data_IF_731810576075
#
_entry.id   IF_731810576075
#
_cell.length_a   1.000
_cell.length_b   1.000
_cell.length_c   1.000
_cell.angle_alpha   90.00
_cell.angle_beta   90.00
_cell.angle_gamma   90.00
#
_symmetry.space_group_name_H-M   'P 1'
#
loop_
_entity.id
_entity.type
_entity.pdbx_description
1 polymer ?
#
# COMPACT_ATOMS: atom_id res chain seq x y z
N UNK A 1 9.18 -26.09 15.82
CA UNK A 1 8.39 -26.93 15.16
C UNK A 1 10.46 -27.34 13.90
N UNK A 2 10.76 -26.11 13.79
CA UNK A 2 12.18 -26.60 13.83
C UNK A 2 13.44 -26.99 15.27
N UNK A 3 12.89 -28.09 14.96
CA UNK A 3 14.19 -28.95 15.66
C UNK A 3 14.81 -30.23 15.27
N UNK A 4 15.07 -30.18 14.13
CA UNK A 4 15.98 -31.31 13.27
C UNK A 4 17.36 -30.65 12.97
N UNK A 5 18.47 -31.16 12.46
CA UNK A 5 19.35 -30.53 12.11
C UNK A 5 19.40 -30.32 10.47
N UNK A 6 18.43 -30.16 9.97
CA UNK A 6 17.93 -30.55 8.69
C UNK A 6 17.23 -29.04 8.19
N UNK A 7 17.95 -29.05 6.96
CA UNK A 7 17.32 -27.99 6.33
C UNK A 7 16.11 -27.87 6.14
N UNK A 8 15.37 -26.77 6.45
CA UNK A 8 13.95 -26.73 6.12
C UNK A 8 13.04 -25.39 5.32
N UNK A 9 12.64 -25.50 4.62
CA UNK A 9 12.21 -24.57 3.56
C UNK A 9 11.03 -24.56 3.13
N UNK A 10 10.82 -23.32 2.15
CA UNK A 10 9.68 -23.28 1.29
C UNK A 10 8.35 -23.64 2.01
N UNK A 11 8.03 -23.16 3.04
CA UNK A 11 6.37 -23.35 3.82
C UNK A 11 5.09 -23.14 2.80
N UNK A 12 4.40 -23.19 2.90
CA UNK A 12 2.76 -23.41 2.93
C UNK A 12 1.84 -23.81 4.04
N UNK A 13 0.49 -23.50 3.67
CA UNK A 13 -0.27 -23.21 4.49
C UNK A 13 -1.82 -23.06 4.03
N UNK A 14 -2.83 -23.99 4.38
CA UNK A 14 -4.11 -24.14 4.07
C UNK A 14 -4.84 -22.76 4.46
N UNK A 15 -5.99 -23.00 3.51
CA UNK A 15 -7.00 -21.73 3.62
C UNK A 15 -7.41 -21.91 5.22
N UNK A 16 -7.55 -22.63 5.53
CA UNK A 16 -8.27 -22.44 6.62
C UNK A 16 -7.60 -22.95 8.08
N UNK A 17 -6.20 -22.21 7.82
CA UNK A 17 -4.79 -21.86 8.95
C UNK A 17 -4.93 -23.09 9.57
N UNK A 18 -5.07 -24.21 9.39
CA UNK A 18 -4.82 -25.51 10.20
C UNK A 18 -4.04 -26.78 10.07
N UNK A 19 -3.25 -26.61 8.64
CA UNK A 19 -2.31 -27.10 7.96
C UNK A 19 -1.00 -26.29 7.80
N UNK A 20 0.05 -27.12 7.95
CA UNK A 20 1.30 -26.20 7.41
C UNK A 20 2.10 -27.33 6.22
N UNK A 21 2.82 -27.09 5.24
CA UNK A 21 3.69 -28.09 4.55
C UNK A 21 4.67 -27.44 4.13
N UNK A 22 5.77 -28.08 4.28
CA UNK A 22 7.26 -27.57 4.05
C UNK A 22 8.40 -28.65 3.19
N UNK A 23 9.54 -28.16 2.75
CA UNK A 23 10.46 -29.31 2.37
C UNK A 23 11.46 -29.08 3.19
N UNK A 24 11.99 -30.44 3.53
CA UNK A 24 13.24 -31.04 4.44
C UNK A 24 14.08 -31.68 3.47
N UNK A 25 15.17 -30.84 4.28
CA UNK A 25 16.27 -32.10 3.03
C UNK A 25 16.59 -32.99 4.29
N UNK A 26 16.56 -34.54 3.72
CA UNK A 26 17.04 -35.75 4.61
C UNK A 26 18.37 -35.81 4.20
N UNK A 27 19.35 -36.33 4.89
CA UNK A 27 20.18 -37.04 4.05
C UNK A 27 21.23 -36.21 2.94
N UNK A 28 20.75 -36.83 1.32
CA UNK A 28 20.88 -36.22 0.57
C UNK A 28 19.91 -35.43 -0.30
N UNK A 29 18.73 -35.69 -0.16
CA UNK A 29 17.69 -35.93 -1.05
C UNK A 29 16.59 -34.78 -0.12
N UNK A 30 15.45 -34.29 -0.83
CA UNK A 30 14.69 -33.53 -0.04
C UNK A 30 13.51 -34.12 -0.07
N UNK A 31 12.70 -34.17 1.03
CA UNK A 31 11.50 -34.95 1.34
C UNK A 31 10.16 -33.78 1.39
N UNK A 32 9.08 -33.92 1.34
CA UNK A 32 8.05 -33.01 1.71
C UNK A 32 7.63 -32.94 2.98
N UNK A 33 7.28 -32.46 3.90
CA UNK A 33 6.93 -32.40 5.40
C UNK A 33 5.39 -31.71 5.20
N UNK A 34 4.54 -32.24 6.20
CA UNK A 34 3.02 -31.77 6.75
C UNK A 34 2.69 -31.60 8.44
N UNK A 35 1.81 -31.25 8.84
CA UNK A 35 1.52 -31.10 10.22
C UNK A 35 0.26 -30.20 9.81
N UNK A 36 -0.83 -30.56 11.57
CA UNK A 36 -1.61 -29.91 11.38
C UNK A 36 -1.14 -29.26 12.72
N UNK A 37 -2.25 -27.90 12.48
CA UNK A 37 -2.06 -27.01 13.29
C UNK A 37 -3.56 -27.11 14.47
N UNK A 38 -2.71 -27.02 15.83
CA UNK A 38 -3.77 -27.30 17.06
C UNK A 38 -3.96 -25.84 17.82
N UNK A 39 -4.77 -25.12 18.15
CA UNK A 39 -4.69 -23.52 18.70
C UNK A 39 -4.98 -24.31 20.14
N UNK A 40 -4.73 -23.63 21.17
CA UNK A 40 -4.59 -23.45 22.73
C UNK A 40 -6.13 -22.28 22.49
N UNK A 41 -6.62 -22.41 23.41
CA UNK A 41 -7.89 -21.77 24.07
C UNK A 41 -7.66 -19.98 23.90
N UNK A 42 -6.32 -19.70 24.26
CA UNK A 42 -6.40 -18.54 23.42
C UNK A 42 -5.85 -18.11 22.13
N UNK A 43 -6.17 -18.94 21.25
CA UNK A 43 -5.95 -19.18 19.88
C UNK A 43 -4.12 -18.76 18.60
N UNK A 44 -3.39 -19.42 20.26
CA UNK A 44 -2.09 -20.08 19.98
C UNK A 44 -1.88 -21.16 19.25
N UNK A 45 -0.96 -21.66 18.38
CA UNK A 45 -1.09 -22.53 17.62
C UNK A 45 -0.01 -23.25 18.68
N UNK A 46 -0.64 -24.49 19.28
CA UNK A 46 -0.32 -25.77 20.36
C UNK A 46 0.50 -26.92 18.80
N UNK A 47 1.82 -26.90 18.23
CA UNK A 47 2.24 -28.17 17.05
C UNK A 47 3.21 -28.68 18.18
N UNK A 48 3.22 -30.08 17.74
CA UNK A 48 4.19 -30.82 18.66
C UNK A 48 4.86 -32.16 17.40
N UNK A 49 5.84 -32.08 17.47
CA UNK A 49 6.93 -32.96 16.14
C UNK A 49 6.57 -34.44 15.69
N UNK A 50 5.38 -34.52 17.44
CA UNK A 50 4.76 -36.06 17.27
C UNK A 50 3.84 -36.15 15.93
N UNK A 51 3.39 -35.03 15.91
CA UNK A 51 2.31 -35.04 14.69
C UNK A 51 3.25 -34.65 12.91
N UNK A 52 4.31 -34.42 12.89
CA UNK A 52 4.61 -34.66 11.77
C UNK A 52 4.72 -35.33 10.68
N UNK A 53 4.42 -35.40 9.42
CA UNK A 53 4.41 -36.20 8.84
C UNK A 53 5.01 -36.18 7.73
N UNK A 54 5.91 -37.25 7.22
CA UNK A 54 6.94 -36.85 5.80
C UNK A 54 6.30 -38.00 4.41
N UNK A 55 6.50 -36.96 3.00
CA UNK A 55 6.00 -37.82 2.63
C UNK A 55 7.78 -38.24 1.66
N UNK A 56 8.21 -39.58 1.54
CA UNK A 56 9.50 -39.76 1.04
C UNK A 56 9.50 -40.77 0.06
N UNK A 57 10.26 -39.83 -0.71
CA UNK A 57 10.01 -40.89 -2.25
C UNK A 57 11.53 -40.68 -2.85
N UNK A 58 11.85 -42.03 -3.60
CA UNK A 58 13.19 -41.97 -4.23
C UNK A 58 13.43 -40.33 -5.10
N UNK A 59 14.97 -40.02 -4.94
CA UNK A 59 14.74 -38.46 -5.61
C UNK A 59 14.62 -37.35 -4.74
N UNK A 60 14.13 -35.80 -5.42
CA UNK A 60 14.14 -34.97 -4.63
C UNK A 60 12.56 -34.48 -4.80
N UNK A 61 11.86 -34.08 -3.73
CA UNK A 61 10.37 -33.48 -3.68
C UNK A 61 10.78 -32.29 -3.22
N UNK A 62 10.16 -31.08 -4.01
CA UNK A 62 10.40 -29.51 -3.86
C UNK A 62 9.33 -28.95 -4.28
N UNK A 63 8.78 -27.25 -3.73
CA UNK A 63 7.99 -26.57 -3.91
C UNK A 63 6.93 -26.71 -3.29
N UNK A 64 6.17 -27.73 -2.33
CA UNK A 64 5.17 -27.85 -2.05
C UNK A 64 4.19 -26.50 -1.62
N UNK A 65 2.61 -27.56 -2.17
CA UNK A 65 1.44 -26.12 -1.69
C UNK A 65 0.65 -27.18 -0.97
N UNK A 66 -0.35 -26.39 -0.48
CA UNK A 66 -1.12 -26.93 -0.14
C UNK A 66 -2.32 -26.52 0.05
N UNK A 67 -3.70 -27.49 0.03
CA UNK A 67 -4.81 -26.57 0.24
C UNK A 67 -5.79 -27.60 0.50
N UNK A 68 -6.98 -27.14 1.07
CA UNK A 68 -8.16 -27.92 1.65
C UNK A 68 -8.62 -27.77 2.90
N UNK A 69 -9.22 -28.31 3.49
CA UNK A 69 -9.60 -28.32 5.33
C UNK A 69 -9.62 -29.51 5.76
N UNK A 70 -9.53 -29.39 7.53
CA UNK A 70 -9.68 -30.46 8.08
C UNK A 70 -10.80 -31.34 8.09
N UNK A 71 -11.98 -31.04 7.37
CA UNK A 71 -13.26 -31.97 7.43
C UNK A 71 -12.72 -32.87 6.41
N UNK A 72 -12.40 -32.28 5.16
CA UNK A 72 -12.24 -33.05 3.95
C UNK A 72 -10.75 -33.69 3.79
N UNK A 73 -10.15 -33.55 4.84
CA UNK A 73 -8.46 -33.81 4.02
C UNK A 73 -7.63 -32.60 3.26
N UNK A 74 -6.65 -32.50 3.16
CA UNK A 74 -5.75 -31.52 2.40
C UNK A 74 -5.02 -32.23 1.45
N UNK A 75 -4.98 -31.47 0.56
CA UNK A 75 -4.03 -31.79 -0.83
C UNK A 75 -2.94 -30.64 -1.29
N UNK A 76 -2.06 -32.33 -1.10
CA UNK A 76 -0.64 -31.49 -1.27
C UNK A 76 0.35 -31.81 -2.33
N UNK A 77 0.37 -30.68 -3.28
CA UNK A 77 1.37 -30.57 -4.46
C UNK A 77 2.70 -30.60 -4.76
N UNK A 78 3.62 -30.95 -4.97
CA UNK A 78 4.97 -30.68 -5.31
C UNK A 78 5.35 -31.30 -6.44
N UNK A 79 6.49 -30.83 -6.78
CA UNK A 79 7.59 -31.02 -8.02
C UNK A 79 8.49 -32.51 -7.44
N UNK A 80 8.47 -33.67 -8.37
CA UNK A 80 8.94 -34.78 -7.84
C UNK A 80 10.25 -34.98 -8.85
N UNK A 81 11.51 -35.17 -8.82
CA UNK A 81 12.14 -36.03 -9.93
C UNK A 81 12.50 -37.41 -9.85
N UNK A 82 11.87 -38.17 -8.85
CA UNK A 82 11.72 -39.58 -9.06
C UNK A 82 12.07 -40.97 -10.24
N UNK A 83 11.65 -39.91 -11.52
CA UNK A 83 11.61 -40.55 -12.64
C UNK A 83 12.65 -40.01 -13.84
N UNK A 84 13.60 -39.19 -13.18
CA UNK A 84 14.38 -38.35 -13.91
C UNK A 84 14.17 -36.94 -14.85
N UNK A 85 12.94 -36.56 -14.42
CA UNK A 85 12.68 -35.77 -14.74
C UNK A 85 11.35 -35.01 -14.09
N UNK A 86 11.57 -33.39 -13.66
CA UNK A 86 10.48 -32.96 -12.44
C UNK A 86 8.95 -32.90 -13.48
N UNK A 87 8.33 -33.96 -12.37
CA UNK A 87 6.96 -33.93 -12.71
C UNK A 87 5.83 -33.28 -11.33
N UNK A 88 4.52 -33.17 -11.71
CA UNK A 88 3.69 -32.58 -10.64
C UNK A 88 2.87 -33.94 -9.69
N UNK A 89 3.32 -34.04 -8.78
CA UNK A 89 2.33 -35.09 -8.08
C UNK A 89 1.64 -34.44 -6.96
N UNK A 90 0.37 -34.87 -6.54
CA UNK A 90 -0.74 -34.81 -5.54
C UNK A 90 -0.87 -36.14 -4.33
N UNK A 91 -0.63 -35.13 -3.12
CA UNK A 91 -1.00 -36.42 -2.37
C UNK A 91 -2.16 -36.22 -1.53
N UNK A 92 -2.95 -36.98 -1.31
CA UNK A 92 -4.08 -36.47 -0.53
C UNK A 92 -4.26 -37.04 0.89
N UNK A 93 -3.88 -35.87 1.78
CA UNK A 93 -3.77 -36.29 3.64
C UNK A 93 -5.15 -37.43 4.26
N UNK A 94 -6.68 -37.32 3.33
CA UNK A 94 -7.63 -37.75 3.71
C UNK A 94 -7.58 -39.61 4.02
N UNK A 95 -6.66 -39.92 2.67
CA UNK A 95 -6.29 -41.47 2.66
C UNK A 95 -4.80 -41.29 2.23
N UNK A 96 -3.88 -40.73 2.50
CA UNK A 96 -2.92 -41.26 2.14
C UNK A 96 -2.30 -41.74 0.46
N UNK A 97 -3.37 -41.53 -0.16
CA UNK A 97 -3.21 -41.62 -1.76
C UNK A 97 -1.79 -40.52 -2.50
N UNK A 98 -1.60 -40.99 -3.41
CA UNK A 98 -0.51 -39.96 -4.47
C UNK A 98 -1.32 -40.55 -5.64
N UNK A 99 -0.97 -39.37 -6.82
CA UNK A 99 -1.73 -39.05 -7.80
C UNK A 99 -0.29 -38.58 -8.52
N UNK A 100 0.24 -39.00 -9.83
CA UNK A 100 0.93 -38.36 -10.70
C UNK A 100 0.09 -37.74 -11.70
N UNK A 101 0.47 -36.11 -11.52
CA UNK A 101 -0.61 -35.05 -12.53
C UNK A 101 -0.14 -35.28 -13.33
N UNK A 102 1.34 -34.70 -13.99
CA UNK A 102 1.92 -34.64 -15.56
C UNK A 102 2.40 -35.83 -15.50
N UNK A 103 2.82 -36.43 -16.92
CA UNK A 103 3.83 -37.19 -17.62
C UNK A 103 4.34 -36.82 -19.12
N UNK A 104 4.78 -35.34 -19.17
CA UNK A 104 5.16 -35.77 -20.38
C UNK A 104 6.74 -35.42 -19.49
N UNK A 105 7.64 -35.69 -20.91
CA UNK A 105 9.23 -35.64 -20.76
C UNK A 105 9.69 -34.71 -20.15
N UNK A 106 9.23 -33.71 -20.37
CA UNK A 106 10.03 -32.20 -20.28
C UNK A 106 9.55 -31.78 -18.46
N UNK A 107 10.42 -30.89 -18.43
CA UNK A 107 9.97 -30.60 -16.85
C UNK A 107 8.92 -30.13 -16.42
N UNK A 108 7.72 -30.05 -15.52
CA UNK A 108 6.86 -29.49 -15.10
C UNK A 108 7.46 -29.06 -13.36
N UNK A 109 7.38 -27.78 -13.29
CA UNK A 109 7.88 -27.12 -11.80
C UNK A 109 6.73 -26.21 -11.12
N UNK A 110 7.28 -25.59 -9.96
CA UNK A 110 6.91 -25.15 -9.27
C UNK A 110 5.39 -24.67 -9.09
N UNK A 111 4.43 -25.95 -8.73
CA UNK A 111 2.95 -26.26 -8.90
C UNK A 111 2.37 -25.35 -7.58
N UNK A 112 1.08 -24.91 -7.63
CA UNK A 112 -0.05 -24.30 -6.65
C UNK A 112 -0.76 -24.71 -6.83
N UNK A 113 -1.63 -25.08 -5.21
CA UNK A 113 -3.23 -25.10 -5.75
C UNK A 113 -3.97 -24.63 -4.84
N UNK A 114 -4.92 -24.11 -5.15
CA UNK A 114 -6.12 -23.79 -4.56
C UNK A 114 -7.49 -24.39 -5.04
N UNK A 115 -8.21 -24.84 -3.83
CA UNK A 115 -9.50 -25.82 -3.98
C UNK A 115 -9.58 -26.80 -5.11
N UNK A 116 -9.58 -26.92 -6.54
CA UNK A 116 -9.55 -27.96 -7.28
C UNK A 116 -8.34 -27.29 -8.29
N UNK A 117 -7.74 -26.55 -8.12
CA UNK A 117 -7.16 -25.94 -9.48
C UNK A 117 -5.84 -26.09 -8.93
N UNK A 118 -4.67 -26.76 -9.61
CA UNK A 118 -3.61 -26.96 -9.74
C UNK A 118 -2.97 -25.93 -11.40
N UNK A 119 -1.73 -25.34 -10.22
CA UNK A 119 -1.26 -24.63 -11.52
C UNK A 119 0.31 -24.93 -11.17
N UNK A 120 1.26 -24.88 -13.04
CA UNK A 120 2.32 -25.05 -12.61
C UNK A 120 3.02 -24.28 -14.13
N UNK A 121 4.37 -24.33 -13.88
CA UNK A 121 5.14 -23.78 -15.06
C UNK A 121 5.17 -25.22 -15.95
N UNK A 122 5.42 -25.13 -17.05
CA UNK A 122 5.60 -26.48 -18.22
C UNK A 122 6.66 -26.19 -19.11
N UNK A 123 7.84 -27.04 -19.02
CA UNK A 123 8.89 -26.95 -20.53
C UNK A 123 8.74 -27.66 -21.55
N UNK A 124 7.33 -28.57 -21.71
CA UNK A 124 6.78 -28.99 -22.96
C UNK A 124 7.20 -28.61 -24.35
N UNK A 125 6.97 -27.34 -24.54
CA UNK A 125 6.98 -26.76 -25.52
C UNK A 125 8.29 -26.19 -26.14
N UNK A 126 9.59 -26.33 -25.26
CA UNK A 126 10.88 -26.13 -25.42
C UNK A 126 11.08 -24.45 -24.73
N UNK A 127 10.02 -23.37 -24.11
CA UNK A 127 10.35 -22.31 -22.94
C UNK A 127 8.90 -22.92 -22.25
N UNK A 128 9.16 -22.12 -21.32
CA UNK A 128 8.46 -22.22 -19.90
C UNK A 128 6.87 -21.71 -20.06
N UNK A 129 6.21 -22.48 -19.94
CA UNK A 129 4.58 -22.48 -20.15
C UNK A 129 4.19 -22.41 -18.82
N UNK A 130 2.45 -21.94 -18.37
CA UNK A 130 1.66 -22.41 -17.31
C UNK A 130 0.29 -23.03 -17.89
N UNK A 131 0.51 -24.03 -17.03
CA UNK A 131 -0.33 -24.83 -17.54
C UNK A 131 -1.58 -24.71 -15.74
N UNK A 132 -2.97 -25.11 -15.87
CA UNK A 132 -3.47 -25.84 -14.89
C UNK A 132 -4.25 -26.97 -15.00
N UNK A 133 -4.88 -28.11 -14.35
CA UNK A 133 -5.44 -28.97 -13.86
C UNK A 133 -6.83 -29.19 -12.75
N UNK A 134 -7.79 -29.03 -13.31
CA UNK A 134 -8.70 -29.42 -12.50
C UNK A 134 -9.47 -30.35 -11.93
N UNK A 135 -9.34 -30.69 -11.01
CA UNK A 135 -9.30 -31.99 -9.90
C UNK A 135 -10.58 -32.52 -9.77
N UNK A 136 -11.97 -31.74 -10.30
CA UNK A 136 -12.94 -31.92 -10.19
C UNK A 136 -13.40 -32.48 -11.09
N UNK A 137 -13.00 -31.92 -12.62
CA UNK A 137 -13.33 -32.68 -14.33
C UNK A 137 -12.18 -33.69 -14.97
N UNK A 138 -11.38 -33.36 -13.92
CA UNK A 138 -9.81 -34.12 -14.71
C UNK A 138 -9.70 -33.39 -15.72
N UNK A 139 -9.86 -32.09 -16.14
CA UNK A 139 -8.66 -31.72 -17.30
C UNK A 139 -7.79 -31.30 -17.06
N UNK A 140 -6.83 -30.94 -18.11
CA UNK A 140 -5.49 -30.09 -18.09
C UNK A 140 -5.90 -29.22 -19.26
N UNK A 141 -5.56 -27.76 -18.75
CA UNK A 141 -5.47 -26.52 -19.70
C UNK A 141 -4.67 -25.74 -20.01
N UNK A 142 -4.05 -25.76 -20.96
CA UNK A 142 -3.33 -24.68 -21.58
C UNK A 142 -3.70 -23.04 -20.52
N UNK A 143 -2.84 -22.66 -19.52
CA UNK A 143 -3.25 -20.88 -19.26
C UNK A 143 -2.81 -20.06 -20.51
N UNK A 144 -1.15 -20.05 -20.58
CA UNK A 144 -0.64 -19.38 -20.78
C UNK A 144 0.80 -20.36 -21.88
N UNK A 145 1.07 -20.23 -23.25
CA UNK A 145 2.05 -20.17 -23.98
C UNK A 145 2.33 -19.73 -24.92
N UNK A 146 2.67 -18.44 -24.43
CA UNK A 146 3.50 -17.58 -25.51
C UNK A 146 4.83 -18.13 -26.50
N UNK A 147 5.30 -17.60 -26.82
CA UNK A 147 6.83 -17.83 -27.42
C UNK A 147 8.12 -17.24 -26.52
N UNK A 148 7.55 -16.60 -25.32
CA UNK A 148 8.38 -16.12 -23.93
C UNK A 148 8.56 -16.90 -23.16
N UNK A 149 9.29 -17.43 -22.17
CA UNK A 149 8.64 -17.78 -20.76
C UNK A 149 8.02 -17.33 -19.97
N UNK A 150 6.93 -17.58 -19.27
CA UNK A 150 5.70 -17.81 -18.65
C UNK A 150 6.47 -18.60 -17.23
N UNK A 151 6.18 -17.40 -15.77
CA UNK A 151 7.25 -18.18 -15.04
C UNK A 151 6.42 -18.24 -13.72
N UNK A 152 6.49 -19.13 -12.56
CA UNK A 152 6.02 -18.54 -11.17
C UNK A 152 5.04 -18.69 -10.78
N UNK A 153 3.81 -19.83 -11.11
CA UNK A 153 2.37 -19.39 -11.16
C UNK A 153 1.96 -19.15 -10.16
N UNK A 154 0.84 -18.88 -9.52
CA UNK A 154 -0.16 -18.28 -7.99
C UNK A 154 -1.46 -18.81 -8.68
N UNK A 155 -2.01 -19.00 -7.48
CA UNK A 155 -3.35 -19.68 -7.63
C UNK A 155 -4.06 -19.23 -6.37
N UNK A 156 -5.72 -18.93 -6.58
CA UNK A 156 -6.59 -18.70 -5.26
C UNK A 156 -7.84 -19.47 -6.25
N UNK A 157 -9.01 -19.16 -5.40
CA UNK A 157 -10.58 -19.54 -6.20
C UNK A 157 -10.44 -18.76 -7.29
N UNK A 158 -10.33 -18.15 -7.59
CA UNK A 158 -10.37 -17.57 -9.07
C UNK A 158 -9.56 -16.97 -9.72
N UNK A 159 -8.37 -16.55 -9.48
CA UNK A 159 -7.30 -16.43 -10.71
C UNK A 159 -6.35 -17.09 -10.30
N UNK A 160 -5.22 -17.12 -11.80
CA UNK A 160 -4.13 -17.71 -11.89
C UNK A 160 -3.20 -16.26 -11.78
N UNK A 161 -2.34 -16.48 -11.62
CA UNK A 161 -1.56 -14.97 -11.80
C UNK A 161 0.27 -15.82 -12.48
N UNK A 162 1.13 -14.80 -13.19
CA UNK A 162 2.34 -15.41 -13.41
C UNK A 162 3.33 -14.23 -13.85
N UNK A 163 4.38 -14.45 -14.15
CA UNK A 163 5.07 -13.52 -14.77
C UNK A 163 5.62 -14.02 -15.91
N UNK A 164 5.46 -13.05 -16.83
CA UNK A 164 5.84 -13.42 -18.60
C UNK A 164 7.16 -12.14 -18.80
N UNK A 165 7.81 -12.80 -19.68
CA UNK A 165 9.05 -12.08 -20.00
C UNK A 165 8.71 -11.22 -21.39
N UNK A 166 8.38 -10.18 -21.85
CA UNK A 166 7.82 -9.36 -22.87
C UNK A 166 9.13 -8.83 -23.55
N UNK A 167 8.83 -8.86 -25.00
CA UNK A 167 9.72 -8.33 -26.14
C UNK A 167 10.85 -7.53 -26.00
N UNK A 168 11.25 -6.52 -24.72
CA UNK A 168 11.80 -5.67 -24.26
C UNK A 168 13.08 -6.09 -23.16
N UNK A 169 13.12 -7.65 -22.75
CA UNK A 169 13.74 -8.33 -21.71
C UNK A 169 12.77 -7.75 -20.20
N UNK A 170 12.01 -7.34 -20.77
CA UNK A 170 11.26 -7.19 -18.80
C UNK A 170 10.24 -8.15 -18.50
N UNK A 171 10.39 -8.62 -17.65
CA UNK A 171 9.02 -9.28 -16.60
C UNK A 171 7.38 -8.88 -16.76
N UNK A 172 6.32 -9.09 -16.63
CA UNK A 172 5.39 -8.48 -16.57
C UNK A 172 4.55 -9.41 -15.28
N UNK A 173 3.85 -9.05 -15.06
CA UNK A 173 2.65 -9.69 -14.26
C UNK A 173 1.23 -9.82 -15.09
N UNK A 174 0.48 -11.27 -15.28
CA UNK A 174 -0.26 -11.32 -16.04
C UNK A 174 -1.40 -12.34 -14.90
N UNK A 175 -2.52 -12.11 -15.18
CA UNK A 175 -3.98 -13.05 -14.88
C UNK A 175 -4.36 -13.84 -15.49
N UNK A 176 -5.24 -14.77 -15.08
CA UNK A 176 -6.21 -15.41 -15.77
C UNK A 176 -7.56 -15.36 -14.35
N UNK A 177 -8.54 -14.98 -15.26
CA UNK A 177 -10.23 -15.56 -14.32
C UNK A 177 -10.47 -16.75 -14.70
N UNK A 178 -10.09 -17.47 -13.90
CA UNK A 178 -10.26 -18.91 -14.01
C UNK A 178 -12.04 -19.51 -14.41
N UNK A 179 -12.54 -18.62 -13.75
CA UNK A 179 -14.85 -18.33 -14.47
C UNK A 179 -15.09 -18.36 -15.77
N UNK A 180 -14.33 -17.13 -16.31
CA UNK A 180 -14.25 -16.52 -17.94
C UNK A 180 -13.69 -16.89 -18.79
N UNK A 181 -12.22 -17.58 -18.64
CA UNK A 181 -11.12 -17.76 -19.03
C UNK A 181 -10.68 -16.59 -19.71
N UNK A 182 -10.32 -15.42 -19.14
CA UNK A 182 -9.81 -14.21 -19.34
C UNK A 182 -9.05 -13.91 -18.92
N UNK A 183 -7.89 -13.46 -19.96
CA UNK A 183 -6.53 -13.56 -19.99
C UNK A 183 -6.26 -11.23 -19.90
N UNK A 184 -5.52 -11.23 -18.85
CA UNK A 184 -5.32 -9.84 -18.67
C UNK A 184 -3.80 -9.74 -17.99
N UNK A 185 -3.08 -8.67 -18.72
CA UNK A 185 -1.70 -8.14 -18.13
C UNK A 185 -2.36 -7.54 -17.13
N UNK A 186 -1.96 -7.85 -15.58
CA UNK A 186 -1.79 -7.30 -13.98
C UNK A 186 -1.09 -5.64 -14.55
N UNK A 187 -1.97 -4.96 -14.83
CA UNK A 187 -1.49 -3.19 -15.28
C UNK A 187 -0.90 -3.31 -14.05
N UNK A 188 0.64 -3.20 -13.92
CA UNK A 188 1.50 -2.62 -12.63
C UNK A 188 1.86 -1.36 -13.08
N UNK A 189 1.19 -0.35 -14.06
CA UNK A 189 1.49 0.76 -14.31
C UNK A 189 0.62 1.22 -12.82
N UNK A 190 1.44 1.63 -12.39
CA UNK A 190 2.71 2.98 -12.12
C UNK A 190 4.03 2.43 -11.83
N UNK A 191 5.14 1.82 -12.40
CA UNK A 191 6.40 1.77 -12.59
C UNK A 191 6.95 1.47 -13.88
N UNK A 192 7.37 2.49 -14.80
CA UNK A 192 8.59 1.01 -15.55
C UNK A 192 9.76 1.65 -14.98
N UNK A 193 10.62 0.78 -14.94
CA UNK A 193 11.80 0.88 -14.55
C UNK A 193 12.84 2.02 -15.27
N UNK A 194 11.94 2.49 -16.57
CA UNK A 194 12.96 3.72 -17.58
C UNK A 194 12.02 4.86 -17.21
N UNK A 195 11.37 4.92 -16.25
CA UNK A 195 10.37 6.16 -16.15
C UNK A 195 11.60 6.87 -14.95
N UNK A 196 12.53 7.85 -15.17
CA UNK A 196 13.11 8.52 -14.35
C UNK A 196 11.98 9.70 -13.63
N UNK A 197 10.80 10.05 -14.30
CA UNK A 197 9.60 10.77 -13.79
C UNK A 197 8.56 10.01 -13.42
N UNK A 198 8.84 10.27 -11.57
CA UNK A 198 8.06 10.23 -10.95
C UNK A 198 7.64 8.32 -10.83
N UNK A 199 8.39 8.56 -9.48
CA UNK A 199 8.11 7.35 -8.36
C UNK A 199 7.77 7.79 -7.15
N UNK A 200 6.91 8.15 -6.90
CA UNK A 200 6.06 8.68 -5.55
C UNK A 200 5.81 8.00 -4.54
N UNK A 201 6.96 7.19 -3.81
CA UNK A 201 6.59 6.52 -2.60
C UNK A 201 6.15 7.58 -1.70
N UNK A 202 5.15 6.82 -0.96
CA UNK A 202 4.94 7.28 0.43
C UNK A 202 5.64 7.60 1.38
N UNK A 203 6.06 8.43 2.38
CA UNK A 203 6.78 8.81 3.76
C UNK A 203 7.65 7.37 3.98
N UNK A 204 6.77 6.46 3.33
CA UNK A 204 7.93 5.12 4.00
C UNK A 204 7.90 3.89 2.89
N UNK A 205 8.10 4.55 1.72
CA UNK A 205 8.09 4.10 0.25
C UNK A 205 7.21 2.77 0.01
N UNK A 206 5.64 2.82 0.20
CA UNK A 206 4.81 2.15 0.14
C UNK A 206 3.71 2.44 -0.57
N UNK A 207 3.16 2.12 -1.37
CA UNK A 207 1.61 2.70 -2.46
C UNK A 207 0.44 1.94 -1.50
N UNK A 208 -0.22 3.20 -0.94
CA UNK A 208 -1.41 2.16 -0.20
C UNK A 208 -2.92 2.88 -0.93
N UNK A 209 -2.75 3.01 -2.41
CA UNK A 209 -3.88 3.25 -3.15
C UNK A 209 -3.73 3.67 -4.94
N UNK A 210 -4.32 3.17 -5.25
CA UNK A 210 -4.36 2.84 -7.01
C UNK A 210 -5.07 4.09 -7.90
N UNK A 211 -4.59 4.37 -9.20
CA UNK A 211 -5.27 4.98 -9.56
C UNK A 211 -6.07 3.91 -10.45
N UNK A 212 -7.36 4.56 -10.55
CA UNK A 212 -8.62 3.71 -11.25
C UNK A 212 -7.98 4.38 -12.99
N UNK A 213 -8.95 3.49 -14.10
CA UNK A 213 -8.65 4.00 -15.78
C UNK A 213 -9.53 5.28 -15.33
N UNK A 214 -10.54 5.91 -14.53
CA UNK A 214 -11.00 7.30 -14.85
C UNK A 214 -10.23 8.67 -14.16
N UNK A 215 -8.70 7.86 -13.84
CA UNK A 215 -7.86 9.08 -13.48
C UNK A 215 -8.27 9.24 -11.97
N UNK A 216 -9.21 8.37 -11.03
CA UNK A 216 -9.63 8.83 -9.55
C UNK A 216 -8.61 7.96 -8.93
N UNK A 217 -8.70 8.31 -7.21
CA UNK A 217 -8.01 6.60 -6.81
C UNK A 217 -9.07 5.93 -6.58
N UNK A 218 -8.96 5.16 -5.98
CA UNK A 218 -9.59 3.85 -5.72
C UNK A 218 -10.01 4.16 -4.30
N UNK A 219 -9.21 4.50 -3.49
CA UNK A 219 -9.20 4.59 -1.92
C UNK A 219 -9.26 6.29 -1.35
N UNK A 220 -9.90 6.73 -0.49
CA UNK A 220 -9.67 8.07 0.40
C UNK A 220 -8.31 7.61 1.66
N UNK A 221 -7.16 7.85 1.40
CA UNK A 221 -5.79 7.22 1.94
C UNK A 221 -5.36 8.24 2.62
N UNK A 222 -5.42 8.48 4.04
CA UNK A 222 -4.63 9.27 4.83
C UNK A 222 -3.85 8.36 5.73
N UNK A 223 -2.92 9.55 6.86
CA UNK A 223 -2.14 8.76 7.07
C UNK A 223 -1.94 8.90 8.26
N UNK A 224 -1.77 8.10 9.84
CA UNK A 224 -1.18 8.53 10.99
C UNK A 224 -0.29 7.56 11.32
N UNK A 225 0.78 8.42 12.04
CA UNK A 225 1.97 7.70 12.22
C UNK A 225 2.68 8.93 13.88
N UNK A 226 3.70 8.19 14.26
CA UNK A 226 4.57 9.15 15.59
C UNK A 226 5.76 8.61 15.14
N UNK A 227 6.82 9.00 16.25
CA UNK A 227 7.63 8.60 16.70
C UNK A 227 7.57 7.38 17.98
N UNK A 228 6.46 7.59 18.44
CA UNK A 228 6.14 6.61 19.70
C UNK A 228 4.75 6.03 19.70
N UNK A 229 4.15 5.24 20.52
CA UNK A 229 3.30 4.81 20.49
C UNK A 229 2.12 5.96 21.32
N UNK A 230 2.68 6.43 22.16
CA UNK A 230 2.02 7.79 22.60
C UNK A 230 1.65 8.82 21.90
N UNK A 231 2.49 9.06 20.82
CA UNK A 231 1.97 10.13 19.88
C UNK A 231 0.73 9.81 18.99
N UNK A 232 0.88 8.12 18.45
CA UNK A 232 -0.35 7.63 17.94
C UNK A 232 -1.69 7.55 19.05
N UNK A 233 -1.50 7.22 20.35
CA UNK A 233 -2.53 7.27 20.94
C UNK A 233 -2.95 8.59 21.23
N UNK A 234 -2.07 9.81 21.36
CA UNK A 234 -2.30 11.24 21.74
C UNK A 234 -3.55 11.46 20.39
N UNK A 235 -2.60 11.20 19.26
CA UNK A 235 -4.06 11.20 17.76
C UNK A 235 -4.95 11.34 17.69
N UNK A 236 -5.34 9.21 17.75
CA UNK A 236 -6.26 8.68 17.99
C UNK A 236 -7.45 9.16 18.92
N UNK A 237 -6.76 9.99 20.26
CA UNK A 237 -7.78 10.45 21.21
C UNK A 237 -8.30 11.73 21.27
N UNK A 238 -7.60 12.51 20.41
CA UNK A 238 -8.02 13.83 19.38
C UNK A 238 -9.15 13.15 18.31
N UNK A 239 -8.92 12.69 17.74
CA UNK A 239 -10.02 12.18 16.81
C UNK A 239 -11.43 11.40 16.89
N UNK A 240 -11.30 10.84 18.25
CA UNK A 240 -12.43 10.19 18.69
C UNK A 240 -13.55 11.08 19.17
N UNK A 241 -12.73 12.10 20.15
CA UNK A 241 -13.18 12.83 20.79
C UNK A 241 -13.45 14.21 19.73
N UNK A 242 -12.88 14.25 18.50
CA UNK A 242 -13.40 15.76 17.59
C UNK A 242 -14.53 16.30 17.48
N UNK A 243 -16.00 15.57 17.59
CA UNK A 243 -16.76 15.94 17.64
C UNK A 243 -17.40 16.72 19.45
N UNK A 244 -16.65 16.42 20.11
CA UNK A 244 -16.69 17.14 21.67
C UNK A 244 -15.82 18.55 21.69
N UNK A 245 -14.64 18.18 21.02
CA UNK A 245 -13.89 19.56 21.06
C UNK A 245 -14.08 20.50 20.53
N UNK A 246 -14.16 21.98 21.05
CA UNK A 246 -14.43 22.90 21.09
C UNK A 246 -13.23 23.37 19.57
N UNK A 247 -14.05 23.78 18.20
CA UNK A 247 -13.51 24.16 17.75
C UNK A 247 -13.28 25.60 17.03
N UNK A 248 -11.71 25.97 17.47
CA UNK A 248 -11.97 27.71 17.18
C UNK A 248 -11.73 27.71 15.69
N UNK A 249 -12.97 28.44 14.94
CA UNK A 249 -13.81 28.16 14.18
C UNK A 249 -13.29 29.87 12.86
N UNK A 250 -11.93 29.93 13.00
CA UNK A 250 -11.21 30.79 12.61
C UNK A 250 -10.18 29.94 11.52
N UNK A 251 -9.95 30.93 10.14
CA UNK A 251 -8.94 30.25 9.09
C UNK A 251 -7.96 31.42 8.95
N UNK A 252 -6.94 30.69 8.44
CA UNK A 252 -5.67 31.64 8.09
C UNK A 252 -5.22 31.48 5.92
N UNK A 253 -5.17 32.51 5.50
CA UNK A 253 -4.47 31.85 4.38
C UNK A 253 -2.76 32.79 4.41
N UNK A 254 -1.94 32.25 4.14
CA UNK A 254 -0.51 32.30 4.47
C UNK A 254 0.19 32.04 2.92
N UNK A 255 0.16 33.20 2.10
CA UNK A 255 0.82 33.14 0.60
C UNK A 255 1.90 34.10 0.68
N UNK A 256 3.30 33.45 0.68
CA UNK A 256 4.62 34.25 0.46
C UNK A 256 5.17 35.03 -0.40
N UNK A 257 4.17 33.92 -1.51
CA UNK A 257 5.13 33.88 -2.87
C UNK A 257 5.65 32.94 -3.74
N UNK A 258 5.82 33.23 -4.90
CA UNK A 258 7.11 32.55 -5.42
C UNK A 258 8.60 33.21 -5.04
N UNK A 259 8.68 34.68 -5.23
CA UNK A 259 9.87 35.13 -5.45
C UNK A 259 9.10 36.17 -4.49
N UNK A 260 10.38 37.02 -3.54
CA UNK A 260 10.52 38.16 -2.64
C UNK A 260 9.86 39.64 -3.57
N UNK A 261 9.74 39.38 -5.14
CA UNK A 261 9.62 40.49 -6.08
C UNK A 261 8.13 40.19 -5.90
N UNK A 262 7.12 39.49 -5.46
CA UNK A 262 5.88 39.22 -5.82
C UNK A 262 4.88 39.94 -5.27
N UNK A 263 3.67 40.72 -5.82
CA UNK A 263 2.92 42.06 -4.99
C UNK A 263 2.05 41.25 -4.26
N UNK A 264 1.37 42.37 -3.56
CA UNK A 264 0.17 41.31 -2.50
C UNK A 264 -1.11 41.39 -3.37
N UNK A 265 -1.10 42.04 -3.83
CA UNK A 265 -2.62 42.41 -4.68
C UNK A 265 -2.85 41.76 -5.76
N UNK A 266 -1.68 40.88 -6.76
CA UNK A 266 -1.17 39.74 -7.28
C UNK A 266 -1.82 38.58 -6.83
N UNK A 267 -1.39 38.33 -5.56
CA UNK A 267 -1.15 37.42 -4.21
C UNK A 267 -2.93 37.53 -3.98
N UNK A 268 -3.13 38.17 -3.82
CA UNK A 268 -4.25 38.38 -3.27
C UNK A 268 -5.71 38.52 -4.68
N UNK A 269 -5.33 38.47 -5.26
CA UNK A 269 -6.08 37.89 -6.29
C UNK A 269 -6.35 36.85 -7.01
N UNK A 270 -4.58 35.91 -6.94
CA UNK A 270 -4.57 34.64 -7.27
C UNK A 270 -5.15 33.62 -6.20
N UNK A 271 -5.26 34.23 -5.15
CA UNK A 271 -6.33 33.29 -3.63
C UNK A 271 -7.50 33.27 -4.17
N UNK A 272 -7.88 34.22 -4.54
CA UNK A 272 -9.25 33.93 -4.46
C UNK A 272 -9.97 32.61 -5.27
N UNK A 273 -9.05 32.04 -5.98
CA UNK A 273 -9.42 30.76 -6.44
C UNK A 273 -9.78 29.56 -5.93
N UNK A 274 -9.47 29.83 -4.34
CA UNK A 274 -9.40 28.60 -3.47
C UNK A 274 -9.95 29.24 -2.13
N UNK A 275 -9.47 30.79 -1.69
CA UNK A 275 -9.61 31.66 -0.65
C UNK A 275 -11.15 32.38 -0.83
N UNK A 276 -12.08 31.48 -1.33
CA UNK A 276 -13.61 32.47 -1.93
C UNK A 276 -13.99 33.03 -0.38
N UNK A 277 -15.25 33.70 -1.13
CA UNK A 277 -16.24 34.71 -0.21
C UNK A 277 -17.06 33.60 0.70
N UNK A 278 -17.23 32.50 -0.30
CA UNK A 278 -18.08 31.10 0.27
C UNK A 278 -17.24 30.32 1.36
N UNK A 279 -15.82 29.69 1.10
CA UNK A 279 -15.14 29.55 2.17
C UNK A 279 -15.05 30.46 3.74
N UNK A 280 -14.88 31.66 3.16
CA UNK A 280 -14.54 32.40 3.90
C UNK A 280 -15.72 32.93 5.55
N UNK A 281 -17.38 32.38 4.53
CA UNK A 281 -18.56 32.44 5.21
C UNK A 281 -18.54 31.46 6.31
N UNK A 282 -17.71 30.47 5.99
CA UNK A 282 -17.95 29.22 7.02
C UNK A 282 -17.43 29.40 8.20
N UNK A 283 -16.68 30.50 8.40
CA UNK A 283 -15.91 30.77 9.60
C UNK A 283 -16.17 32.28 10.26
N UNK A 284 -15.82 32.22 11.63
CA UNK A 284 -16.31 33.24 12.51
C UNK A 284 -15.01 34.63 11.87
N UNK A 285 -14.22 34.09 11.97
CA UNK A 285 -13.09 35.13 11.63
C UNK A 285 -11.92 35.02 10.32
N UNK A 286 -11.44 35.65 9.26
CA UNK A 286 -10.33 34.91 8.60
C UNK A 286 -9.03 35.29 8.39
N UNK A 287 -8.01 35.11 7.96
CA UNK A 287 -6.77 36.22 8.36
C UNK A 287 -6.23 35.96 6.88
N UNK A 288 -6.00 36.96 6.00
CA UNK A 288 -4.60 36.78 4.63
C UNK A 288 -3.71 37.72 5.13
N UNK A 289 -2.05 36.96 4.63
CA UNK A 289 -1.32 37.55 4.59
C UNK A 289 -0.60 36.99 3.22
N UNK A 290 0.09 38.26 2.63
CA UNK A 290 0.96 38.01 1.66
C UNK A 290 2.14 38.30 1.48
N UNK A 291 3.02 38.04 0.58
CA UNK A 291 4.20 38.17 0.42
C UNK A 291 5.58 38.24 1.43
N UNK A 292 6.94 38.33 1.40
CA UNK A 292 7.75 37.81 2.23
C UNK A 292 7.95 39.06 3.40
N UNK A 293 7.66 40.21 3.03
CA UNK A 293 7.89 41.50 3.39
C UNK A 293 6.94 41.77 4.47
N UNK A 294 5.56 41.56 4.04
CA UNK A 294 4.49 41.94 4.86
C UNK A 294 4.54 40.57 6.70
N UNK A 295 5.02 38.90 5.86
CA UNK A 295 5.06 38.11 6.78
C UNK A 295 6.21 38.84 8.10
N UNK A 296 7.22 39.04 7.25
CA UNK A 296 8.40 39.23 8.00
C UNK A 296 7.99 40.25 9.52
N UNK A 297 7.42 40.89 8.39
CA UNK A 297 6.78 42.60 9.50
C UNK A 297 5.96 41.96 11.06
N UNK A 298 5.63 40.47 10.06
CA UNK A 298 4.23 40.30 10.97
C UNK A 298 4.43 38.85 12.20
N UNK A 299 5.66 38.58 11.89
CA UNK A 299 6.19 37.11 11.98
C UNK A 299 5.39 36.09 13.20
N UNK A 300 5.31 37.54 14.46
CA UNK A 300 5.20 36.61 15.48
C UNK A 300 3.37 36.22 15.92
N UNK A 301 2.91 37.02 15.36
CA UNK A 301 1.16 37.23 15.42
C UNK A 301 0.83 36.46 14.46
N UNK A 302 1.71 36.13 12.89
CA UNK A 302 1.42 34.49 12.08
C UNK A 302 1.74 33.51 12.89
N UNK A 303 2.86 33.51 14.00
CA UNK A 303 2.92 32.43 14.17
C UNK A 303 2.56 31.78 15.27
N UNK A 304 1.46 32.69 16.11
CA UNK A 304 0.64 32.42 17.03
C UNK A 304 -1.10 31.69 16.17
N UNK A 305 -1.22 32.83 15.05
CA UNK A 305 -2.68 32.29 14.55
C UNK A 305 -2.70 30.29 13.86
N UNK A 306 -1.00 30.28 13.63
CA UNK A 306 -0.94 28.98 13.21
C UNK A 306 -1.40 28.27 13.81
N UNK A 307 -0.86 28.27 14.92
CA UNK A 307 -0.77 27.03 16.29
C UNK A 307 -2.48 27.43 16.91
N UNK A 308 -3.15 28.08 16.56
CA UNK A 308 -4.50 28.62 17.11
C UNK A 308 -5.34 28.22 16.19
N UNK A 309 -5.63 28.86 15.24
CA UNK A 309 -6.85 28.64 14.08
C UNK A 309 -6.83 27.44 12.94
N UNK A 310 -8.19 26.98 12.55
CA UNK A 310 -8.93 25.73 13.06
C UNK A 310 -8.45 25.33 11.00
N UNK A 311 -8.51 26.77 10.27
CA UNK A 311 -7.90 25.90 9.06
C UNK A 311 -6.30 26.99 8.67
N UNK A 312 -5.52 26.27 8.06
CA UNK A 312 -4.32 26.98 7.35
C UNK A 312 -4.36 26.33 6.39
N UNK A 313 -4.53 27.81 5.05
CA UNK A 313 -3.85 27.23 3.49
C UNK A 313 -2.16 27.95 3.44
N UNK A 314 -1.43 27.18 3.24
CA UNK A 314 0.03 27.55 3.29
C UNK A 314 0.90 27.50 1.79
N UNK A 315 1.23 28.90 1.18
CA UNK A 315 1.28 28.41 0.20
C UNK A 315 3.16 29.38 0.16
N UNK A 316 4.49 29.02 0.06
CA UNK A 316 5.80 29.35 -0.01
C UNK A 316 6.47 27.61 -0.69
N UNK A 317 7.75 28.29 -0.26
CA UNK A 317 8.85 27.54 -0.27
C UNK A 317 8.81 26.58 0.83
N UNK A 318 9.13 24.87 0.82
CA UNK A 318 9.33 24.01 1.69
C UNK A 318 10.70 22.95 1.94
N UNK A 319 10.61 22.21 2.81
CA UNK A 319 11.60 20.98 2.57
C UNK A 319 10.89 19.84 3.50
N UNK A 320 11.18 19.26 3.81
CA UNK A 320 11.26 17.96 4.94
C UNK A 320 11.31 18.25 6.57
N UNK A 321 11.92 19.43 6.78
CA UNK A 321 11.91 19.91 7.94
C UNK A 321 11.00 21.22 8.41
N UNK A 322 10.37 22.06 6.95
CA UNK A 322 10.14 23.09 7.86
C UNK A 322 9.32 23.68 6.40
N UNK A 323 8.22 24.89 6.95
CA UNK A 323 7.11 25.49 5.85
C UNK A 323 7.64 26.93 5.68
N UNK A 324 8.97 26.60 4.77
CA UNK A 324 9.29 28.14 4.35
C UNK A 324 10.18 28.88 5.32
N UNK A 325 10.69 28.18 6.39
CA UNK A 325 11.43 28.78 7.24
C UNK A 325 10.07 29.74 8.48
N UNK A 326 9.04 29.48 8.11
CA UNK A 326 8.05 30.25 9.03
C UNK A 326 7.90 29.23 10.43
N UNK A 327 7.53 28.13 10.09
CA UNK A 327 7.13 27.00 11.07
C UNK A 327 8.07 25.73 10.62
N UNK A 328 9.48 25.36 11.83
CA UNK A 328 9.80 23.97 11.76
C UNK A 328 9.77 23.08 12.46
N UNK A 329 10.48 21.76 11.96
CA UNK A 329 10.14 20.60 13.60
C UNK A 329 10.78 21.62 14.94
N UNK A 330 11.54 22.46 15.03
CA UNK A 330 11.83 22.72 16.30
C UNK A 330 10.61 23.60 17.15
N UNK A 331 9.76 23.97 16.10
CA UNK A 331 8.75 24.87 16.57
C UNK A 331 7.35 24.30 17.25
N UNK A 332 7.38 23.24 16.24
CA UNK A 332 6.35 21.78 16.88
C UNK A 332 6.90 20.67 17.88
N UNK A 333 8.47 20.89 18.21
CA UNK A 333 8.60 19.79 19.27
C UNK A 333 8.13 21.00 20.74
N UNK A 334 8.64 22.10 21.12
CA UNK A 334 7.94 22.78 21.90
C UNK A 334 6.64 23.45 21.62
N UNK A 335 6.14 23.05 20.84
CA UNK A 335 4.16 24.25 20.83
C UNK A 335 3.09 22.92 20.37
N UNK A 336 2.36 23.33 20.99
CA UNK A 336 1.14 22.30 20.60
C UNK A 336 0.14 23.22 19.89
N UNK A 337 -0.84 22.86 19.04
CA UNK A 337 -2.20 23.47 18.98
C UNK A 337 -3.54 23.40 19.73
N UNK A 338 -3.27 24.58 20.01
CA UNK A 338 -4.64 24.87 21.30
C UNK A 338 -5.98 24.20 20.78
N UNK A 339 -6.44 23.84 19.44
CA UNK A 339 -7.34 23.44 18.90
C UNK A 339 -7.23 22.58 17.86
N UNK A 340 -8.34 21.74 17.65
CA UNK A 340 -7.88 20.81 15.71
C UNK A 340 -8.04 21.85 15.37
N UNK A 341 -6.58 21.23 14.31
CA UNK A 341 -6.34 22.07 12.79
C UNK A 341 -5.67 21.22 11.85
N UNK A 342 -6.90 21.76 10.93
CA UNK A 342 -6.10 21.37 9.43
C UNK A 342 -5.03 22.13 8.35
N UNK A 343 -4.23 21.81 7.82
CA UNK A 343 -3.36 22.69 7.14
C UNK A 343 -3.25 22.13 5.91
N UNK A 344 -3.83 22.88 4.81
CA UNK A 344 -3.88 22.65 3.37
C UNK A 344 -1.99 23.43 3.40
N UNK A 345 -0.59 22.63 2.80
CA UNK A 345 0.26 22.75 2.04
C UNK A 345 0.39 22.67 0.91
N UNK A 346 1.22 23.91 0.40
CA UNK A 346 1.54 23.93 -0.85
C UNK A 346 3.03 24.61 -0.81
N UNK A 347 3.87 23.52 -0.32
CA UNK A 347 5.35 23.52 -0.53
C UNK A 347 6.04 22.31 -0.90
N UNK A 348 7.53 22.47 -1.45
CA UNK A 348 8.19 21.39 -1.86
C UNK A 348 8.33 20.16 -0.93
N UNK A 349 8.32 19.60 -0.78
CA UNK A 349 9.39 18.11 0.17
C UNK A 349 8.72 18.05 1.09
N UNK A 350 7.78 19.10 1.92
CA UNK A 350 7.48 18.93 3.33
C UNK A 350 6.94 17.78 3.84
N UNK A 351 6.43 16.50 2.72
CA UNK A 351 5.84 14.96 3.36
C UNK A 351 7.57 14.33 2.64
N UNK A 352 8.90 14.77 1.75
CA UNK A 352 9.39 14.37 1.62
C UNK A 352 10.22 13.15 2.76
N UNK A 353 10.36 11.33 2.48
CA UNK A 353 11.11 10.82 3.03
C UNK A 353 12.77 11.30 3.45
N UNK A 354 13.34 11.95 4.43
CA UNK A 354 14.71 12.44 4.94
C UNK A 354 15.83 10.97 4.90
N UNK A 355 16.60 11.04 4.31
CA UNK A 355 17.46 9.50 4.82
C UNK A 355 17.94 9.08 6.09
N UNK A 356 18.32 9.96 7.01
CA UNK A 356 19.20 10.04 7.98
C UNK A 356 18.04 9.94 9.16
N UNK A 357 17.10 10.16 9.16
CA UNK A 357 16.13 9.80 10.42
C UNK A 357 14.76 10.29 10.38
N UNK A 358 13.89 9.53 10.55
CA UNK A 358 12.29 10.02 10.97
C UNK A 358 12.35 10.59 11.96
N UNK A 359 13.01 11.45 12.56
CA UNK A 359 12.93 11.83 14.07
C UNK A 359 12.12 13.18 13.59
N UNK A 360 13.22 13.66 12.95
CA UNK A 360 13.23 15.08 12.47
C UNK A 360 12.05 16.15 11.49
N UNK A 361 10.88 15.04 11.24
CA UNK A 361 9.90 15.41 9.53
C UNK A 361 9.06 16.48 10.28
N UNK A 362 8.86 17.30 9.44
CA UNK A 362 7.91 18.23 9.29
C UNK A 362 6.47 17.36 9.57
N UNK A 363 5.69 16.33 8.71
CA UNK A 363 4.68 15.64 8.57
C UNK A 363 4.88 14.61 10.29
N UNK A 364 5.77 14.18 10.90
CA UNK A 364 6.02 13.93 11.64
C UNK A 364 5.59 14.45 13.36
N UNK A 365 5.97 16.14 12.86
CA UNK A 365 5.90 16.97 14.42
C UNK A 365 4.73 17.33 14.23
N UNK A 366 4.22 17.96 13.21
CA UNK A 366 3.11 18.60 12.88
C UNK A 366 1.86 17.45 13.39
N UNK A 367 1.59 16.42 13.14
CA UNK A 367 0.80 15.32 13.77
C UNK A 367 0.60 15.26 15.19
N UNK A 368 2.15 15.21 15.84
CA UNK A 368 2.40 15.47 17.12
C UNK A 368 2.08 16.55 18.05
N UNK A 369 2.13 17.55 17.42
CA UNK A 369 2.01 19.16 17.93
C UNK A 369 0.27 19.22 17.84
N UNK A 370 -0.63 18.02 17.31
CA UNK A 370 -2.22 17.84 17.34
C UNK A 370 -2.28 18.86 16.18
N UNK A 371 -1.98 18.89 14.67
CA UNK A 371 -3.05 18.58 14.36
C UNK A 371 -3.68 17.66 13.28
N UNK A 372 -4.86 17.59 13.37
CA UNK A 372 -5.67 16.61 12.91
C UNK A 372 -5.44 16.19 11.06
N UNK A 373 -5.38 16.82 10.54
CA UNK A 373 -4.88 16.74 8.98
C UNK A 373 -3.69 17.58 8.77
N UNK A 374 -2.70 17.04 7.89
CA UNK A 374 -1.67 17.94 6.79
C UNK A 374 -1.46 17.68 5.75
N UNK A 375 -1.55 18.62 5.06
CA UNK A 375 -2.13 17.68 3.10
C UNK A 375 -0.02 18.71 2.74
N UNK A 376 0.37 17.60 2.46
CA UNK A 376 1.77 17.84 2.50
C UNK A 376 2.32 17.18 0.66
N UNK A 377 3.64 18.15 0.14
CA UNK A 377 4.15 17.18 -0.91
C UNK A 377 5.20 16.87 -0.64
N UNK A 378 5.27 15.60 -1.32
CA UNK A 378 6.76 14.34 -1.60
C UNK A 378 7.78 14.63 -2.15
N UNK A 379 7.37 16.16 -3.11
CA UNK A 379 8.79 15.63 -4.19
C UNK A 379 8.31 17.92 -4.39
N UNK A 380 8.50 18.16 -5.50
CA UNK A 380 8.52 19.82 -5.92
C UNK A 380 6.21 19.92 -6.51
N UNK A 381 6.34 20.65 -5.30
CA UNK A 381 4.87 21.36 -5.33
C UNK A 381 4.43 22.20 -6.04
N UNK A 382 3.49 22.46 -7.75
CA UNK A 382 3.56 22.96 -8.68
C UNK A 382 2.01 23.18 -8.31
N UNK A 383 0.40 22.15 -8.20
CA UNK A 383 -0.97 22.61 -8.14
C UNK A 383 -1.56 23.07 -6.90
N UNK A 384 -2.52 24.02 -7.20
CA UNK A 384 -2.98 24.50 -6.11
C UNK A 384 -4.61 23.88 -6.51
N UNK A 385 -4.80 23.35 -7.11
CA UNK A 385 -5.90 22.95 -7.67
C UNK A 385 -6.64 21.84 -6.81
N UNK A 386 -5.85 21.50 -5.64
CA UNK A 386 -5.86 20.50 -4.84
C UNK A 386 -7.04 20.98 -3.58
N UNK A 387 -6.54 22.05 -3.79
CA UNK A 387 -7.63 22.84 -2.36
C UNK A 387 -8.70 23.27 -2.67
N UNK A 388 -9.21 23.54 -4.18
CA UNK A 388 -10.84 23.81 -4.55
C UNK A 388 -11.22 22.76 -3.91
N UNK A 389 -10.75 21.68 -4.68
CA UNK A 389 -11.48 20.99 -4.45
C UNK A 389 -11.59 19.74 -2.93
N UNK A 390 -10.35 20.25 -1.99
CA UNK A 390 -10.93 19.64 -0.83
C UNK A 390 -11.86 20.75 0.03
N UNK A 391 -11.57 21.89 0.01
CA UNK A 391 -12.16 22.81 0.99
C UNK A 391 -13.95 22.90 -0.02
N UNK A 392 -14.22 22.74 -0.98
CA UNK A 392 -15.56 23.19 -1.67
C UNK A 392 -15.94 21.24 -0.95
N UNK A 393 -15.75 20.24 -1.03
CA UNK A 393 -15.81 19.22 -0.55
C UNK A 393 -15.83 18.72 0.64
N UNK A 394 -15.33 19.58 1.62
CA UNK A 394 -14.79 18.67 2.91
C UNK A 394 -15.42 20.16 3.59
N UNK A 395 -14.89 20.69 3.61
CA UNK A 395 -15.38 22.24 4.51
C UNK A 395 -16.75 22.93 4.63
N UNK A 396 -17.03 23.31 3.20
CA UNK A 396 -18.25 23.76 2.50
C UNK A 396 -19.36 22.36 2.45
N UNK A 397 -18.53 21.46 1.67
CA UNK A 397 -19.97 20.19 1.63
C UNK A 397 -19.84 19.41 2.49
N UNK A 398 -19.07 19.11 3.38
CA UNK A 398 -19.60 18.56 4.46
C UNK A 398 -19.40 16.80 4.59
N UNK A 399 -18.53 16.54 3.44
CA UNK A 399 -17.93 15.65 3.18
C UNK A 399 -16.50 14.97 3.94
N UNK A 400 -16.10 13.94 3.88
CA UNK A 400 -14.81 13.76 4.59
C UNK A 400 -13.63 14.42 3.95
N UNK A 401 -12.44 14.61 4.64
CA UNK A 401 -11.11 15.29 3.83
C UNK A 401 -10.45 14.42 2.82
N UNK A 402 -10.45 12.75 3.23
CA UNK A 402 -10.46 12.10 2.50
C UNK A 402 -10.69 12.13 1.01
N UNK A 403 -12.24 12.43 1.36
CA UNK A 403 -13.21 12.64 -0.01
C UNK A 403 -12.81 13.68 -1.32
N UNK A 404 -12.35 14.52 -0.01
CA UNK A 404 -12.31 15.91 -0.91
C UNK A 404 -11.07 15.70 -1.67
N UNK A 405 -9.85 14.95 -1.13
CA UNK A 405 -8.75 14.76 -1.33
C UNK A 405 -8.33 13.86 -2.69
N UNK A 406 -9.63 12.82 -2.63
CA UNK A 406 -9.90 11.83 -3.69
C UNK A 406 -10.03 12.89 -4.76
N UNK A 407 -11.15 13.86 -4.56
CA UNK A 407 -11.21 14.80 -5.40
C UNK A 407 -10.68 15.37 -5.82
N UNK A 408 -9.66 16.06 -5.43
CA UNK A 408 -8.62 17.04 -5.99
C UNK A 408 -7.51 16.13 -6.83
N UNK A 409 -7.52 15.07 -6.77
CA UNK A 409 -6.37 13.98 -7.39
C UNK A 409 -7.51 13.20 -8.57
N UNK A 410 -8.99 13.61 -9.43
CA UNK A 410 -9.41 13.17 -10.55
C UNK A 410 -8.76 13.26 -11.73
N UNK A 411 -8.19 14.52 -11.99
CA UNK A 411 -7.94 15.23 -13.48
C UNK A 411 -6.22 14.41 -13.71
N UNK A 412 -6.21 13.86 -14.66
CA UNK A 412 -5.13 13.02 -15.30
C UNK A 412 -3.91 13.70 -15.58
N UNK A 413 -4.31 15.04 -16.24
CA UNK A 413 -3.55 16.03 -16.17
C UNK A 413 -2.77 16.60 -15.38
N UNK A 414 -3.09 16.72 -14.18
CA UNK A 414 -2.58 17.81 -12.71
C UNK A 414 -1.35 16.56 -12.86
N UNK A 415 -0.82 16.97 -13.38
CA UNK A 415 0.85 16.21 -13.09
C UNK A 415 1.15 16.64 -11.67
N UNK A 416 0.96 17.41 -11.11
CA UNK A 416 1.55 17.80 -9.67
C UNK A 416 1.00 17.69 -8.65
N UNK A 417 -0.29 16.89 -8.39
CA UNK A 417 -1.82 16.64 -7.64
C UNK A 417 -0.67 15.46 -7.08
N UNK A 418 -0.42 14.84 -7.70
CA UNK A 418 0.07 12.95 -7.13
C UNK A 418 1.35 12.68 -6.18
N UNK A 419 2.10 14.36 -6.20
CA UNK A 419 3.48 14.39 -5.20
C UNK A 419 2.39 14.52 -3.55
N UNK A 420 1.24 14.54 -3.63
CA UNK A 420 0.62 15.04 -2.39
C UNK A 420 -0.20 14.17 -1.76
N UNK A 421 0.29 13.99 -0.39
CA UNK A 421 -0.15 12.99 0.72
C UNK A 421 -1.08 13.63 1.89
N UNK A 422 -2.26 13.08 2.52
CA UNK A 422 -3.19 13.45 3.06
C UNK A 422 -2.42 12.54 4.33
N UNK A 423 -2.17 13.66 5.36
CA UNK A 423 -1.69 13.31 7.08
C UNK A 423 -3.00 13.40 7.58
N UNK A 424 -3.46 12.27 8.14
CA UNK A 424 -4.25 12.55 9.42
C UNK A 424 -5.25 11.36 9.00
N UNK A 425 -6.54 10.77 9.64
CA UNK A 425 -7.57 10.48 9.63
C UNK A 425 -8.43 11.06 8.43
N UNK A 426 -8.48 9.98 6.95
CA UNK A 426 -9.07 10.35 5.84
C UNK A 426 -10.64 10.19 5.94
N UNK A 427 -11.03 9.47 7.29
CA UNK A 427 -12.70 9.50 7.66
C UNK A 427 -13.03 10.79 8.09
N UNK A 428 -12.65 11.85 8.67
CA UNK A 428 -12.89 13.23 9.15
C UNK A 428 -13.78 14.02 8.54
N UNK A 429 -14.75 14.55 9.03
CA UNK A 429 -15.94 15.75 8.29
C UNK A 429 -15.33 17.01 9.12
N UNK A 430 -14.27 18.10 8.58
CA UNK A 430 -13.59 18.70 9.30
C UNK A 430 -14.41 20.33 9.24
N UNK A 431 -16.24 19.99 8.62
CA UNK A 431 -16.99 20.91 8.66
C UNK A 431 -17.46 20.51 10.27
N UNK A 432 -18.00 21.48 11.48
CA UNK A 432 -18.04 21.27 12.50
C UNK A 432 -19.41 20.88 13.18
#
# INVERSE_FOLDING_TARGET
IANSTSDECKPDISEDDRAVVWQQRNESDWDICYTYLVYDGNGKPVVSSQYKHVIEKDGDQKDPSISGSITEGYKIVYQDDRNGNWDIYLYDTSNGSEIQITTDRKHQILPRISGDIIVWQDNRNGNWDIYMYNLSSGEETPVATSQNPEVKPEVNERWIVWYEEGKDGFWYLWSYDISTGMKKLVDVTEVSHTDRRILYLQVDDKFYASRRNDGRMDYPTGRVFGLTTSDLSAYVATDILFDKIKKDRRAIAIIRGWSENDNWSYLENWSKSFWTDELKSEFNDTYFIATYKALQENYTNVIEKFFSYYLTIFVDHGNEVCLGGLVDSFHLEERYFSSPSFILDRACSTAKKYPQGRQWLLTTHILRAGALAFLGAVDLSNGHELFDDILQTSFIGNETIGKGYMEGRKEPWRRYNDVYLLFGDPTIRPRW
#
